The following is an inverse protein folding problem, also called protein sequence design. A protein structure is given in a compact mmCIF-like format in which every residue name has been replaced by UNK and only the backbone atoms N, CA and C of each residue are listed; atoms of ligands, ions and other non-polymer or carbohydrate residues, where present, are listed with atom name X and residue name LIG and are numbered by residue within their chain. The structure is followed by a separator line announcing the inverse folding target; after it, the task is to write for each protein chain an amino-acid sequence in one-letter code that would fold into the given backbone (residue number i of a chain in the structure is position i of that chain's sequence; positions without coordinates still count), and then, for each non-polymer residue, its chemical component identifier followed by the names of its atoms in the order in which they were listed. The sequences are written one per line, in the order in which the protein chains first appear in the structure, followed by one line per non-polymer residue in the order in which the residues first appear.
data_IF_886617002039
#
_entry.id   IF_886617002039
#
_cell.length_a   1.000
_cell.length_b   1.000
_cell.length_c   1.000
_cell.angle_alpha   90.00
_cell.angle_beta   90.00
_cell.angle_gamma   90.00
#
_symmetry.space_group_name_H-M   'P 1'
#
loop_
_entity.id
_entity.type
_entity.pdbx_description
1 polymer ?
#
# COMPACT_ATOMS: atom_id res chain seq x y z
N UNK A 1 -13.94 -23.30 2.52
CA UNK A 1 -12.31 -23.94 1.66
C UNK A 1 -12.15 -22.56 0.63
N UNK A 2 -12.59 -21.78 -0.44
CA UNK A 2 -12.49 -21.19 -0.84
C UNK A 2 -12.09 -19.43 -0.50
N UNK A 3 -12.88 -19.16 0.07
CA UNK A 3 -12.81 -17.59 1.19
C UNK A 3 -11.71 -17.99 1.70
N UNK A 4 -11.12 -18.71 2.85
CA UNK A 4 -10.18 -19.29 3.03
C UNK A 4 -8.70 -18.96 3.00
N UNK A 5 -8.81 -19.57 1.61
CA UNK A 5 -7.63 -19.60 0.35
C UNK A 5 -7.24 -18.14 0.56
N UNK A 6 -8.46 -17.74 -0.44
CA UNK A 6 -8.65 -15.93 -0.53
C UNK A 6 -7.96 -15.40 0.36
N UNK A 7 -8.44 -15.57 2.14
CA UNK A 7 -7.90 -14.38 3.01
C UNK A 7 -6.53 -14.84 3.34
N UNK A 8 -5.98 -16.13 2.84
CA UNK A 8 -4.72 -16.02 3.28
C UNK A 8 -3.30 -16.07 2.43
N UNK A 9 -4.10 -16.30 0.95
CA UNK A 9 -3.30 -15.63 -0.14
C UNK A 9 -2.94 -14.01 -0.07
N UNK A 10 -4.11 -13.69 0.03
CA UNK A 10 -4.23 -11.82 0.04
C UNK A 10 -3.77 -11.25 1.18
N UNK A 11 -3.28 -12.09 2.45
CA UNK A 11 -2.65 -11.80 3.89
C UNK A 11 -0.69 -12.20 3.26
N UNK A 12 -0.48 -12.88 2.41
CA UNK A 12 1.09 -13.15 1.94
C UNK A 12 0.96 -12.13 0.86
N UNK A 13 0.58 -11.92 0.31
CA UNK A 13 0.59 -10.93 -1.38
C UNK A 13 0.73 -9.72 -0.42
N UNK A 14 -0.15 -9.47 0.76
CA UNK A 14 -0.38 -7.68 1.26
C UNK A 14 0.82 -7.75 2.00
N UNK A 15 1.27 -8.49 2.65
CA UNK A 15 2.27 -8.56 3.65
C UNK A 15 3.35 -8.84 2.76
N UNK A 16 4.12 -8.80 1.43
CA UNK A 16 5.40 -9.32 0.57
C UNK A 16 5.58 -7.80 0.23
N UNK A 17 3.98 -7.35 -0.13
CA UNK A 17 4.18 -5.37 -0.12
C UNK A 17 5.10 -4.46 0.40
N UNK A 18 4.63 -5.04 1.58
CA UNK A 18 5.54 -4.21 2.67
C UNK A 18 7.13 -4.42 2.88
N UNK A 19 7.12 -5.84 2.81
CA UNK A 19 8.65 -6.70 2.48
C UNK A 19 8.77 -6.02 1.76
N UNK A 20 8.98 -5.92 0.49
CA UNK A 20 9.41 -5.64 -0.94
C UNK A 20 10.07 -4.02 -0.23
N UNK A 21 8.92 -3.42 -0.24
CA UNK A 21 9.18 -1.68 0.03
C UNK A 21 10.60 -1.62 1.19
N UNK A 22 10.67 -2.41 2.34
CA UNK A 22 11.57 -2.14 2.95
C UNK A 22 12.76 -2.53 2.69
N UNK A 23 12.69 -3.91 1.38
CA UNK A 23 14.30 -4.17 1.12
C UNK A 23 14.87 -3.49 -0.28
N UNK A 24 13.70 -2.84 -0.88
CA UNK A 24 13.87 -2.04 -2.08
C UNK A 24 12.73 -1.39 -2.26
N UNK A 25 13.16 0.29 -1.73
CA UNK A 25 12.05 0.99 -1.22
C UNK A 25 12.02 1.61 -2.90
N UNK A 26 10.56 2.03 -3.26
CA UNK A 26 10.54 2.86 -4.99
C UNK A 26 11.31 4.14 -4.90
N UNK A 27 12.59 4.27 -4.18
CA UNK A 27 13.44 5.72 -4.70
C UNK A 27 14.71 4.96 -5.05
N UNK A 28 14.94 5.20 -6.13
CA UNK A 28 16.53 5.12 -6.42
C UNK A 28 17.41 6.09 -6.01
N UNK A 29 18.68 6.12 -5.81
CA UNK A 29 19.80 7.21 -5.67
C UNK A 29 20.18 7.46 -7.17
N UNK A 30 19.88 9.01 -7.69
CA UNK A 30 19.99 9.60 -9.32
C UNK A 30 21.64 9.56 -9.38
N UNK A 31 22.21 9.97 -8.24
CA UNK A 31 23.81 10.76 -8.64
C UNK A 31 24.31 9.91 -7.60
N UNK A 32 25.67 9.61 -8.01
CA UNK A 32 26.74 9.37 -6.66
C UNK A 32 27.45 10.26 -6.37
N UNK A 33 27.21 11.37 -6.31
CA UNK A 33 27.77 12.47 -5.71
C UNK A 33 26.27 12.69 -4.30
N UNK A 34 27.29 13.34 -3.38
CA UNK A 34 26.96 14.04 -2.10
C UNK A 34 26.60 15.14 -2.04
N UNK A 35 25.20 15.55 -1.94
CA UNK A 35 24.84 16.71 -2.36
C UNK A 35 26.18 18.15 -1.06
N UNK A 36 26.36 18.88 -1.08
CA UNK A 36 27.15 19.61 0.14
C UNK A 36 26.71 19.65 1.80
N UNK A 37 25.45 19.07 1.73
CA UNK A 37 24.33 18.69 3.05
C UNK A 37 24.41 17.29 3.38
N UNK A 38 25.26 16.84 2.75
CA UNK A 38 25.18 15.33 3.14
C UNK A 38 23.93 14.22 2.45
N UNK A 39 22.92 15.15 1.74
CA UNK A 39 22.05 14.32 1.11
C UNK A 39 21.92 14.30 -0.57
N UNK A 40 21.58 13.36 -0.93
CA UNK A 40 21.69 12.26 -1.86
C UNK A 40 20.85 12.78 -2.89
N UNK A 41 20.60 13.12 -4.56
CA UNK A 41 19.58 12.96 -5.41
C UNK A 41 19.12 11.75 -5.23
N UNK A 42 17.82 11.90 -4.23
CA UNK A 42 16.82 10.51 -4.65
C UNK A 42 15.58 10.88 -5.79
N UNK A 43 15.38 9.72 -7.07
CA UNK A 43 14.20 9.83 -7.97
C UNK A 43 13.55 8.79 -7.35
N UNK A 44 11.90 8.86 -7.87
CA UNK A 44 10.98 7.93 -7.66
C UNK A 44 10.98 7.28 -9.05
N UNK A 45 11.66 5.62 -8.48
CA UNK A 45 11.21 5.18 -9.21
C UNK A 45 9.95 3.96 -9.28
N UNK A 46 9.16 4.79 -10.58
CA UNK A 46 8.04 4.52 -11.02
C UNK A 46 7.36 2.84 -11.26
N UNK A 47 8.23 2.03 -11.72
CA UNK A 47 8.11 0.97 -11.29
C UNK A 47 8.04 0.35 -10.31
N UNK A 48 8.72 0.01 -9.40
CA UNK A 48 8.58 -0.27 -7.98
C UNK A 48 7.66 0.53 -7.04
N UNK A 49 7.36 1.32 -6.64
CA UNK A 49 6.07 1.99 -6.80
C UNK A 49 4.44 1.55 -7.27
N UNK A 50 4.33 1.61 -8.77
CA UNK A 50 3.36 0.70 -9.13
C UNK A 50 3.04 -0.83 -8.86
N UNK A 51 4.65 -1.25 -8.92
CA UNK A 51 4.45 -2.63 -7.85
C UNK A 51 3.84 -3.08 -6.51
N UNK A 52 4.91 -2.15 -5.66
CA UNK A 52 4.53 -2.43 -4.43
C UNK A 52 2.97 -2.12 -4.00
N UNK A 53 2.70 -0.79 -4.96
CA UNK A 53 0.95 -0.43 -4.28
C UNK A 53 0.30 -1.28 -4.75
N UNK A 54 0.29 -1.72 -6.17
CA UNK A 54 -0.42 -3.23 -6.94
C UNK A 54 -0.45 -4.32 -6.24
N UNK A 55 0.69 -4.84 -5.60
CA UNK A 55 0.84 -5.69 -4.52
C UNK A 55 -0.03 -5.70 -3.13
N UNK A 56 0.11 -4.51 -2.95
CA UNK A 56 -0.75 -3.94 -1.36
C UNK A 56 -2.18 -4.13 -2.11
N UNK A 57 -2.38 -3.42 -3.37
CA UNK A 57 -3.95 -3.06 -3.50
C UNK A 57 -4.51 -5.16 -3.81
N UNK A 58 -3.93 -5.42 -4.32
CA UNK A 58 -4.41 -7.27 -4.82
C UNK A 58 -4.53 -7.47 -3.58
N UNK A 59 -3.40 -8.03 -2.79
CA UNK A 59 -3.55 -8.52 -1.45
C UNK A 59 -4.64 -8.10 -0.41
N UNK A 60 -5.06 -6.32 -0.47
CA UNK A 60 -6.58 -5.87 0.25
C UNK A 60 -7.57 -6.25 -0.33
N UNK A 61 -7.99 -6.71 -1.51
CA UNK A 61 -8.48 -7.22 -2.26
C UNK A 61 -9.21 -8.24 -2.07
N UNK A 62 -7.96 -9.22 -2.13
CA UNK A 62 -8.25 -10.71 -1.42
C UNK A 62 -8.56 -10.80 0.01
N UNK A 63 -7.85 -10.27 0.98
CA UNK A 63 -8.33 -10.37 2.28
C UNK A 63 -10.21 -10.41 2.53
N UNK A 64 -10.38 -8.63 1.61
CA UNK A 64 -11.83 -8.25 1.97
C UNK A 64 -12.48 -9.49 1.07
N UNK A 65 -12.80 -10.27 0.19
CA UNK A 65 -13.13 -10.82 -0.70
C UNK A 65 -13.55 -12.28 -0.33
N UNK A 66 -12.50 -12.50 0.75
CA UNK A 66 -12.20 -13.87 1.73
C UNK A 66 -13.28 -13.48 2.95
N UNK A 67 -13.50 -12.31 3.23
CA UNK A 67 -14.56 -12.18 4.58
C UNK A 67 -16.18 -12.07 3.80
N UNK A 68 -16.99 -12.45 5.03
CA UNK A 68 -18.35 -11.86 4.79
C UNK A 68 -19.16 -10.73 5.23
N UNK A 69 -18.84 -9.93 4.52
CA UNK A 69 -19.50 -8.25 4.86
C UNK A 69 -21.10 -8.47 4.39
N UNK A 70 -21.51 -7.85 5.54
CA UNK A 70 -23.08 -7.70 5.48
C UNK A 70 -23.90 -6.94 4.52
N UNK A 71 -22.61 -5.80 3.71
CA UNK A 71 -23.06 -4.81 2.89
C UNK A 71 -21.70 -4.89 1.70
N UNK A 72 -21.76 -4.29 0.41
CA UNK A 72 -20.96 -3.83 -0.65
C UNK A 72 -20.01 -2.67 0.07
N UNK A 73 -20.91 -1.76 0.76
CA UNK A 73 -20.52 -0.46 1.27
C UNK A 73 -19.32 -1.00 1.95
N UNK A 74 -19.41 -1.54 3.00
CA UNK A 74 -18.52 -2.30 3.97
C UNK A 74 -17.88 -2.81 3.67
N UNK A 75 -17.53 -3.66 2.43
CA UNK A 75 -16.67 -4.61 1.46
C UNK A 75 -15.63 -3.52 1.19
N UNK A 76 -16.50 -2.26 -0.11
CA UNK A 76 -15.44 -1.34 -0.69
C UNK A 76 -14.53 -0.54 0.71
N UNK A 77 -15.61 -0.17 1.80
CA UNK A 77 -14.76 0.67 2.53
C UNK A 77 -13.55 -0.26 3.72
N UNK A 78 -13.15 -1.44 3.80
CA UNK A 78 -11.97 -2.21 4.32
C UNK A 78 -11.20 -2.23 2.76
N UNK A 79 -11.60 -2.39 1.49
CA UNK A 79 -10.67 -2.38 0.65
C UNK A 79 -10.24 -0.94 0.58
N UNK A 80 -10.72 0.26 0.88
CA UNK A 80 -9.76 1.55 0.77
C UNK A 80 -9.10 1.64 2.43
N UNK A 81 -9.43 1.44 3.41
CA UNK A 81 -9.31 0.92 4.46
C UNK A 81 -7.77 0.35 4.26
N UNK A 82 -7.81 -0.93 3.77
CA UNK A 82 -6.37 -1.68 3.76
C UNK A 82 -5.40 -1.29 2.54
N UNK A 83 -5.94 -0.67 1.45
CA UNK A 83 -5.34 -0.57 0.15
C UNK A 83 -4.46 1.00 0.43
N UNK A 84 -5.28 1.82 1.09
CA UNK A 84 -4.67 2.99 1.95
C UNK A 84 -3.85 3.12 3.52
N UNK A 85 -3.87 1.80 3.94
CA UNK A 85 -2.81 1.88 4.96
C UNK A 85 -1.52 1.42 4.51
N UNK A 86 -1.72 0.63 3.53
CA UNK A 86 -0.46 0.07 3.06
C UNK A 86 0.29 0.88 1.93
N UNK A 87 -0.63 2.06 0.96
CA UNK A 87 -0.41 2.74 0.17
C UNK A 87 0.72 4.11 0.79
N UNK A 88 0.12 4.07 2.30
CA UNK A 88 0.49 5.26 3.40
C UNK A 88 1.63 4.59 3.68
N UNK A 89 1.92 3.34 4.10
CA UNK A 89 3.00 2.78 4.84
C UNK A 89 4.48 3.07 3.67
N UNK A 90 3.69 2.22 2.44
CA UNK A 90 4.48 2.71 1.44
C UNK A 90 5.54 4.04 1.33
N UNK A 91 4.60 4.93 1.01
CA UNK A 91 5.04 7.02 1.24
C UNK A 91 5.56 7.07 1.80
N UNK A 92 4.98 6.23 3.39
CA UNK A 92 5.98 6.93 4.61
C UNK A 92 7.05 6.66 4.82
N UNK A 93 7.46 5.25 4.29
CA UNK A 93 8.65 4.63 4.26
C UNK A 93 10.09 5.29 3.39
N UNK A 94 9.05 5.55 2.59
CA UNK A 94 9.93 5.93 1.13
C UNK A 94 10.33 7.54 0.93
N UNK A 95 9.56 8.33 2.35
CA UNK A 95 9.52 9.51 2.03
C UNK A 95 9.12 10.00 1.07
N UNK A 96 8.04 9.61 0.35
CA UNK A 96 7.11 10.21 -0.75
C UNK A 96 5.88 11.03 -0.20
N UNK A 97 5.95 11.64 0.35
CA UNK A 97 5.29 12.78 1.07
C UNK A 97 3.48 12.52 0.30
N UNK A 98 3.76 12.81 -0.48
CA UNK A 98 2.74 12.57 -1.86
C UNK A 98 1.49 11.29 -1.80
N UNK A 99 2.61 10.42 -1.69
CA UNK A 99 1.97 8.73 -1.83
C UNK A 99 1.62 8.30 0.08
N UNK A 100 2.34 8.96 1.12
CA UNK A 100 1.91 8.93 1.92
C UNK A 100 -0.11 9.62 2.50
N UNK A 101 0.25 10.91 1.74
CA UNK A 101 -1.08 11.66 1.91
C UNK A 101 -2.19 11.13 1.09
N UNK A 102 -1.55 10.31 0.09
CA UNK A 102 -2.65 10.17 -0.93
C UNK A 102 -3.51 8.20 0.02
N UNK A 103 -2.45 7.59 0.64
CA UNK A 103 -3.08 6.74 1.49
C UNK A 103 -3.44 7.05 2.76
N UNK A 104 -3.63 8.34 3.57
CA UNK A 104 -3.96 8.80 4.30
C UNK A 104 -5.64 8.94 3.84
N UNK A 105 -6.07 9.92 2.42
CA UNK A 105 -6.90 10.10 2.47
C UNK A 105 -8.07 8.81 1.69
N UNK A 106 -7.00 7.90 1.41
CA UNK A 106 -7.96 6.67 1.50
C UNK A 106 -8.49 5.72 2.64
N UNK A 107 -7.51 5.65 3.52
CA UNK A 107 -8.13 5.24 5.17
C UNK A 107 -9.50 5.95 5.41
N UNK A 108 -9.71 7.77 5.05
CA UNK A 108 -10.29 8.07 5.74
C UNK A 108 -11.51 8.36 4.73
N UNK A 109 -11.58 7.87 3.74
CA UNK A 109 -12.62 7.06 2.32
C UNK A 109 -13.19 5.76 2.88
N UNK A 110 -12.28 4.85 3.39
CA UNK A 110 -12.76 3.68 4.05
C UNK A 110 -13.41 3.84 5.43
N UNK A 111 -12.98 4.80 6.16
CA UNK A 111 -13.47 4.61 7.31
C UNK A 111 -15.15 5.46 7.39
N UNK A 112 -15.15 6.35 6.22
CA UNK A 112 -16.62 7.16 5.92
C UNK A 112 -17.42 6.02 5.50
N UNK A 113 -17.32 4.96 4.57
CA UNK A 113 -17.36 4.03 4.20
C UNK A 113 -18.23 2.65 5.08
N UNK A 114 -17.07 2.51 5.94
CA UNK A 114 -17.44 1.24 7.04
C UNK A 114 -17.85 2.02 7.73
N UNK A 115 -18.73 2.84 8.46
CA UNK A 115 -19.62 3.33 9.16
C UNK A 115 -21.02 3.80 8.47
N UNK A 116 -21.34 3.63 7.76
CA UNK A 116 -22.18 3.49 6.83
C UNK A 116 -23.20 2.45 6.73
#
# INVERSE_FOLDING_TARGET
MMKMIKKLIGGIIYTLGFILTVIRPPVDRVACMTLPGGEVCEGINMFFLLLETGIVLVGATLITLGHNFKSKCKERGWIFLAGGLGIGFIGGYSRILEVALFGAMLVTLGVMEVRK
#
